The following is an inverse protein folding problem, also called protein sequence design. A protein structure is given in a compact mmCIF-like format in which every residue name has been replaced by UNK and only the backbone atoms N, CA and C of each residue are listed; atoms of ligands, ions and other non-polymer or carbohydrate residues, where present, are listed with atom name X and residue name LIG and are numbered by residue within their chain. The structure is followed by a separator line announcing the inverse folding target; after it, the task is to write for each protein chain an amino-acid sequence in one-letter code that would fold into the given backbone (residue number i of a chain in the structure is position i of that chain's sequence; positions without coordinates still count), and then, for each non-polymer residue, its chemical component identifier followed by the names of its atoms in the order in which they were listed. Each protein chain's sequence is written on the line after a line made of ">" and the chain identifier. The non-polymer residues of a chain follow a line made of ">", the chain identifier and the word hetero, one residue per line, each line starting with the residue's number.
data_IF_708738867050
#
_entry.id   IF_708738867050
#
_cell.length_a   1.000
_cell.length_b   1.000
_cell.length_c   1.000
_cell.angle_alpha   90.00
_cell.angle_beta   90.00
_cell.angle_gamma   90.00
#
_symmetry.space_group_name_H-M   'P 1'
#
loop_
_entity.id
_entity.type
_entity.pdbx_description
1 polymer ?
#
# COMPACT_ATOMS: atom_id res chain seq x y z
N UNK A 1 -17.94 -15.89 -9.94
CA UNK A 1 -18.44 -14.87 -9.88
C UNK A 1 -17.06 -13.92 -10.50
N UNK A 2 -17.79 -12.98 -11.35
CA UNK A 2 -17.07 -12.10 -12.24
C UNK A 2 -15.98 -11.10 -11.41
N UNK A 3 -14.85 -11.60 -11.02
CA UNK A 3 -13.76 -10.32 -10.39
C UNK A 3 -13.45 -9.41 -11.10
N UNK A 4 -13.71 -9.60 -12.68
CA UNK A 4 -13.85 -8.52 -13.64
C UNK A 4 -14.19 -7.21 -13.28
N UNK A 5 -15.33 -7.47 -12.47
CA UNK A 5 -16.19 -5.98 -11.88
C UNK A 5 -15.80 -5.22 -10.99
N UNK A 6 -15.10 -5.56 -10.75
CA UNK A 6 -14.39 -4.86 -9.60
C UNK A 6 -12.64 -4.36 -9.88
N UNK A 7 -12.21 -4.36 -11.09
CA UNK A 7 -11.02 -4.46 -11.29
C UNK A 7 -11.02 -3.20 -12.13
N UNK A 8 -10.13 -2.05 -12.08
CA UNK A 8 -9.63 -0.64 -12.41
C UNK A 8 -9.54 -0.85 -13.49
N UNK A 9 -10.20 0.12 -14.39
CA UNK A 9 -9.97 0.24 -16.44
C UNK A 9 -9.18 1.05 -16.11
N UNK A 10 -8.05 0.48 -17.08
CA UNK A 10 -7.74 1.79 -17.81
C UNK A 10 -8.45 2.83 -18.63
N UNK A 11 -7.23 3.94 -19.79
CA UNK A 11 -8.10 4.90 -19.93
C UNK A 11 -8.40 4.37 -21.84
N UNK A 12 -8.06 3.34 -22.13
CA UNK A 12 -8.27 2.70 -23.10
C UNK A 12 -9.09 1.01 -23.13
N UNK A 13 -10.00 1.42 -21.90
CA UNK A 13 -10.95 0.25 -21.31
C UNK A 13 -10.84 -1.14 -21.14
N UNK A 14 -9.32 -1.28 -20.72
CA UNK A 14 -8.56 -2.28 -20.59
C UNK A 14 -8.30 -2.73 -18.90
N UNK A 15 -8.88 -4.02 -18.34
CA UNK A 15 -8.68 -4.07 -16.88
C UNK A 15 -6.99 -3.94 -16.62
N UNK A 16 -7.11 -3.11 -15.81
CA UNK A 16 -5.40 -2.75 -15.13
C UNK A 16 -4.82 -3.71 -14.56
N UNK A 17 -3.80 -4.62 -15.07
CA UNK A 17 -2.88 -5.58 -14.02
C UNK A 17 -1.93 -5.34 -14.31
N UNK A 18 -0.87 -6.07 -13.24
CA UNK A 18 0.39 -6.06 -12.94
C UNK A 18 1.19 -7.46 -13.23
N UNK A 19 2.36 -7.14 -13.60
CA UNK A 19 3.16 -8.75 -13.76
C UNK A 19 4.26 -8.05 -12.61
N UNK A 20 5.03 -9.04 -12.38
CA UNK A 20 6.59 -9.32 -11.93
C UNK A 20 7.34 -9.03 -13.08
N UNK A 21 8.57 -8.25 -12.80
CA UNK A 21 9.81 -8.57 -13.77
C UNK A 21 10.80 -8.98 -13.06
N UNK A 22 11.48 -10.54 -13.22
CA UNK A 22 12.38 -10.26 -12.91
C UNK A 22 13.81 -10.25 -13.36
N UNK A 23 14.63 -9.45 -12.61
CA UNK A 23 15.79 -9.13 -13.79
C UNK A 23 16.84 -10.08 -14.02
N UNK A 24 17.03 -11.27 -13.17
CA UNK A 24 18.17 -12.22 -13.18
C UNK A 24 17.35 -12.99 -13.90
N UNK A 25 15.93 -13.51 -14.67
CA UNK A 25 15.69 -13.60 -15.55
C UNK A 25 15.36 -13.21 -17.38
N UNK A 26 15.31 -12.02 -16.67
CA UNK A 26 15.25 -11.00 -17.61
C UNK A 26 14.34 -11.16 -18.63
N UNK A 27 13.06 -11.74 -17.76
CA UNK A 27 11.68 -11.88 -18.08
C UNK A 27 10.67 -11.58 -16.98
N UNK A 28 9.52 -11.62 -17.59
CA UNK A 28 7.91 -10.84 -16.99
C UNK A 28 7.83 -12.59 -16.19
N UNK A 29 7.26 -12.76 -14.72
CA UNK A 29 7.01 -13.87 -14.19
C UNK A 29 6.08 -14.21 -13.37
N UNK A 30 5.32 -14.99 -12.75
CA UNK A 30 4.71 -15.09 -11.89
C UNK A 30 3.14 -14.47 -13.19
N UNK A 31 1.88 -14.11 -12.15
CA UNK A 31 0.92 -14.31 -13.29
C UNK A 31 0.54 -13.09 -13.00
N UNK A 32 -0.71 -12.29 -13.65
CA UNK A 32 -1.31 -11.45 -13.50
C UNK A 32 -1.81 -11.12 -12.60
N UNK A 33 -1.61 -10.02 -11.99
CA UNK A 33 -2.17 -9.42 -10.57
C UNK A 33 -3.06 -8.09 -11.05
N UNK A 34 -4.48 -8.21 -10.93
CA UNK A 34 -5.61 -7.16 -11.25
C UNK A 34 -5.24 -6.28 -9.98
N UNK A 35 -5.41 -4.94 -10.37
CA UNK A 35 -6.00 -4.13 -9.46
C UNK A 35 -7.46 -3.77 -9.29
N UNK A 36 -7.80 -4.34 -7.88
CA UNK A 36 -8.86 -3.88 -7.69
C UNK A 36 -9.43 -2.46 -7.41
N UNK A 37 -9.87 -2.19 -7.98
CA UNK A 37 -11.09 -0.78 -7.65
C UNK A 37 -11.18 -0.27 -6.58
N UNK A 38 -10.44 0.51 -5.53
CA UNK A 38 -10.81 1.30 -4.83
C UNK A 38 -12.36 1.37 -4.20
N UNK A 39 -12.77 1.34 -5.07
CA UNK A 39 -14.68 1.84 -4.98
C UNK A 39 -15.35 0.53 -4.44
N UNK A 40 -14.43 -0.74 -4.41
CA UNK A 40 -15.13 -2.05 -4.33
C UNK A 40 -13.86 -2.81 -3.05
N UNK A 41 -13.39 -1.83 -2.43
CA UNK A 41 -12.22 -2.22 -1.10
C UNK A 41 -12.88 -2.70 -0.10
N UNK A 42 -14.51 -1.69 0.63
CA UNK A 42 -15.07 -1.81 1.64
C UNK A 42 -15.96 -3.32 1.70
N UNK A 43 -16.44 -3.52 0.11
CA UNK A 43 -17.17 -5.17 -0.23
C UNK A 43 -15.80 -5.64 0.35
N UNK A 44 -15.19 -6.01 0.02
CA UNK A 44 -14.26 -7.05 0.05
C UNK A 44 -13.63 -7.35 1.28
N UNK A 45 -13.70 -6.21 2.02
CA UNK A 45 -12.55 -5.98 3.38
C UNK A 45 -13.86 -6.47 4.45
N UNK A 46 -15.25 -6.07 4.14
CA UNK A 46 -16.46 -6.41 5.46
C UNK A 46 -16.30 -7.87 5.38
N UNK A 47 -16.39 -8.70 4.33
CA UNK A 47 -16.63 -10.21 3.81
C UNK A 47 -15.15 -10.62 4.76
N UNK A 48 -13.83 -10.12 4.52
CA UNK A 48 -12.81 -11.15 5.32
C UNK A 48 -12.87 -10.44 6.73
N UNK A 49 -13.24 -9.47 7.27
CA UNK A 49 -12.85 -9.06 8.73
C UNK A 49 -14.10 -9.63 9.78
N UNK A 50 -15.23 -10.23 9.00
CA UNK A 50 -15.99 -11.06 9.43
C UNK A 50 -15.67 -12.30 9.38
N UNK A 51 -14.36 -12.88 9.20
CA UNK A 51 -13.86 -14.16 9.28
C UNK A 51 -12.32 -13.74 10.10
N UNK A 52 -11.81 -12.66 9.92
CA UNK A 52 -10.88 -11.98 10.14
C UNK A 52 -10.70 -12.31 12.16
N UNK A 53 -11.66 -11.73 12.27
CA UNK A 53 -12.10 -11.07 14.03
C UNK A 53 -12.52 -12.32 14.95
N UNK A 54 -12.80 -13.68 14.06
CA UNK A 54 -13.32 -14.83 14.58
C UNK A 54 -11.59 -15.77 15.05
N UNK A 55 -10.24 -15.17 14.87
CA UNK A 55 -9.33 -15.73 14.82
C UNK A 55 -8.45 -15.44 16.40
N UNK A 56 -8.36 -16.05 17.29
CA UNK A 56 -7.83 -16.31 18.73
C UNK A 56 -6.38 -15.47 18.21
N UNK A 57 -5.91 -14.50 19.11
CA UNK A 57 -5.01 -13.91 19.63
C UNK A 57 -4.70 -12.98 18.47
N UNK A 58 -5.43 -12.63 17.84
CA UNK A 58 -4.93 -11.55 16.05
C UNK A 58 -4.73 -10.15 16.57
N UNK A 59 -3.75 -9.75 16.75
CA UNK A 59 -3.40 -7.95 17.17
C UNK A 59 -3.55 -6.70 16.06
N UNK A 60 -2.73 -7.52 14.71
CA UNK A 60 -2.99 -6.48 13.82
C UNK A 60 -2.88 -7.08 12.61
N UNK A 61 -2.84 -6.57 11.54
CA UNK A 61 -3.29 -7.02 10.09
C UNK A 61 -2.30 -6.23 8.95
N UNK A 62 -1.73 -6.93 8.14
CA UNK A 62 -1.00 -5.89 7.17
C UNK A 62 -1.99 -5.98 5.69
N UNK A 63 -2.10 -4.80 5.19
CA UNK A 63 -2.92 -4.70 4.32
C UNK A 63 -2.00 -3.82 3.08
N UNK A 64 -0.80 -4.13 3.10
CA UNK A 64 0.23 -3.97 2.11
C UNK A 64 -0.25 -2.62 0.94
N UNK A 65 -0.21 -2.90 0.04
CA UNK A 65 0.06 -1.63 -1.10
C UNK A 65 -1.62 -0.32 -1.14
N UNK A 66 -2.32 -0.65 0.51
CA UNK A 66 -3.18 0.11 0.29
C UNK A 66 -2.44 1.49 1.16
N UNK A 67 -1.55 1.22 1.31
CA UNK A 67 -0.48 2.27 1.70
C UNK A 67 -0.40 3.43 0.68
N UNK A 68 0.09 2.75 -0.29
CA UNK A 68 0.43 3.28 -1.58
C UNK A 68 -0.01 3.81 -3.10
N UNK A 69 -1.36 3.06 -3.03
CA UNK A 69 -1.47 2.49 -4.17
C UNK A 69 -2.74 3.69 -4.07
N UNK A 70 -3.06 4.47 -5.29
CA UNK A 70 -4.20 5.08 -5.24
C UNK A 70 -4.31 5.01 -7.21
N UNK A 71 -5.44 4.01 -7.80
CA UNK A 71 -5.81 4.08 -8.53
C UNK A 71 -6.60 5.09 -9.31
N UNK A 72 -6.85 6.10 -9.93
CA UNK A 72 -8.08 6.15 -10.79
C UNK A 72 -8.73 5.14 -11.44
N UNK A 73 -10.09 5.44 -11.58
CA UNK A 73 -10.74 4.38 -12.47
C UNK A 73 -11.66 4.86 -13.66
N UNK A 74 -11.12 4.37 -14.68
CA UNK A 74 -11.65 5.00 -16.07
C UNK A 74 -13.05 3.68 -16.64
N UNK A 75 -13.72 3.44 -16.07
CA UNK A 75 -15.13 2.73 -15.76
C UNK A 75 -15.93 3.77 -16.85
N UNK A 76 -16.95 3.19 -17.69
CA UNK A 76 -17.24 4.09 -18.44
C UNK A 76 -18.94 4.47 -17.58
N UNK A 77 -19.50 3.79 -16.82
CA UNK A 77 -20.27 3.68 -16.06
C UNK A 77 -20.04 4.37 -14.21
N UNK A 78 -18.67 4.49 -13.84
CA UNK A 78 -18.65 5.10 -12.72
C UNK A 78 -17.16 5.54 -12.43
N UNK A 79 -16.69 6.24 -13.19
CA UNK A 79 -15.34 6.99 -13.35
C UNK A 79 -15.04 7.54 -12.18
N UNK A 80 -13.93 7.30 -11.55
CA UNK A 80 -13.29 8.36 -10.60
C UNK A 80 -11.84 8.61 -10.72
N UNK A 81 -11.80 9.77 -9.72
CA UNK A 81 -9.82 10.28 -10.03
C UNK A 81 -9.22 9.89 -8.56
N UNK A 82 -7.96 10.13 -9.01
CA UNK A 82 -6.99 9.84 -7.40
C UNK A 82 -7.55 10.11 -6.02
N UNK A 83 -8.21 10.84 -6.14
CA UNK A 83 -8.98 12.07 -4.76
C UNK A 83 -9.85 11.35 -4.28
N UNK A 84 -10.48 10.57 -5.14
CA UNK A 84 -12.33 9.66 -4.58
C UNK A 84 -11.50 8.44 -4.44
N UNK A 85 -10.41 7.71 -4.96
CA UNK A 85 -9.92 6.96 -4.85
C UNK A 85 -9.43 7.40 -3.27
N UNK A 86 -8.68 7.65 -2.99
CA UNK A 86 -8.22 8.68 -1.67
C UNK A 86 -9.22 7.99 -0.43
N UNK A 87 -10.34 8.42 -0.93
CA UNK A 87 -11.35 8.87 -0.19
C UNK A 87 -11.89 7.30 0.13
N UNK A 88 -11.84 6.49 -1.08
CA UNK A 88 -12.16 4.94 -0.40
C UNK A 88 -11.22 4.30 0.25
N UNK A 89 -10.24 4.43 -0.11
CA UNK A 89 -9.09 3.74 0.25
C UNK A 89 -8.81 4.24 2.01
N UNK A 90 -9.50 5.60 2.68
CA UNK A 90 -9.85 5.97 4.22
C UNK A 90 -10.34 5.47 4.25
N UNK A 91 -11.73 4.98 3.81
CA UNK A 91 -12.87 4.61 4.98
C UNK A 91 -12.40 3.14 4.68
N UNK A 92 -12.07 2.69 3.45
CA UNK A 92 -11.53 0.60 3.79
C UNK A 92 -10.56 0.65 5.22
N UNK A 93 -9.45 1.73 5.48
CA UNK A 93 -8.64 1.23 6.56
C UNK A 93 -9.31 1.64 7.68
N UNK A 94 -10.08 3.26 8.09
CA UNK A 94 -10.71 3.05 9.33
C UNK A 94 -11.68 1.87 9.50
N UNK A 95 -12.56 0.95 8.68
CA UNK A 95 -13.30 -0.29 8.93
C UNK A 95 -12.06 -0.70 9.16
N UNK A 96 -10.83 -1.24 8.39
CA UNK A 96 -10.11 -2.51 8.88
C UNK A 96 -9.55 -2.15 10.36
N UNK A 97 -9.25 -1.19 10.91
CA UNK A 97 -8.55 0.03 11.83
C UNK A 97 -9.56 -0.43 12.82
N UNK A 98 -10.92 -0.48 12.97
CA UNK A 98 -12.13 -1.13 13.76
C UNK A 98 -11.90 0.29 15.37
N UNK A 99 -12.44 -0.44 16.03
CA UNK A 99 -12.31 0.69 17.31
C UNK A 99 -12.96 -0.45 18.48
N UNK A 100 -12.25 -0.13 19.31
CA UNK A 100 -12.51 -0.30 21.03
C UNK A 100 -12.34 -2.17 21.14
N UNK A 101 -12.89 -3.05 21.37
CA UNK A 101 -12.12 -4.65 21.86
C UNK A 101 -11.89 -4.85 20.24
N UNK A 102 -12.54 -4.77 19.24
CA UNK A 102 -11.76 -5.07 17.71
C UNK A 102 -10.81 -3.93 17.22
N UNK A 103 -10.26 -3.21 17.71
CA UNK A 103 -9.47 -2.60 17.43
C UNK A 103 -8.56 -3.73 17.02
N UNK A 104 -7.92 -2.87 15.71
CA UNK A 104 -6.54 -3.78 14.92
C UNK A 104 -4.97 -2.69 14.64
N UNK A 105 -4.04 -3.47 15.36
CA UNK A 105 -3.03 -2.35 14.73
C UNK A 105 -2.86 -2.50 12.95
N UNK A 106 -2.73 -1.97 12.47
CA UNK A 106 -2.83 -1.88 10.98
C UNK A 106 -1.28 -1.43 10.00
N UNK A 107 -0.76 -2.55 9.30
CA UNK A 107 0.61 -2.01 9.26
C UNK A 107 0.57 -2.36 7.51
N UNK A 108 1.24 -0.84 7.01
CA UNK A 108 0.81 -0.86 5.29
C UNK A 108 2.37 -0.62 4.97
N UNK A 109 2.58 -0.79 3.28
CA UNK A 109 3.80 -0.60 2.64
C UNK A 109 4.24 0.86 2.07
N UNK A 110 4.92 1.50 2.52
CA UNK A 110 5.37 2.67 2.13
C UNK A 110 4.70 3.87 2.76
N UNK A 111 3.58 3.31 3.17
CA UNK A 111 3.14 4.44 3.96
C UNK A 111 2.64 5.74 3.87
N UNK A 112 2.08 6.34 3.09
CA UNK A 112 1.45 7.90 2.18
C UNK A 112 0.68 8.45 3.58
N UNK A 113 1.33 9.55 3.52
CA UNK A 113 0.40 10.97 4.34
C UNK A 113 -1.00 10.74 4.69
N UNK A 114 -1.82 9.89 3.94
CA UNK A 114 -3.16 9.82 4.06
C UNK A 114 -3.53 8.92 4.98
N UNK A 115 -2.89 7.62 4.81
CA UNK A 115 -2.98 6.68 5.70
C UNK A 115 -2.56 6.90 7.13
N UNK A 116 -1.73 7.70 7.63
CA UNK A 116 -1.09 7.50 9.27
C UNK A 116 -2.02 7.92 10.39
N UNK A 117 -3.34 8.42 10.05
CA UNK A 117 -4.36 8.24 11.13
C UNK A 117 -4.87 7.25 11.19
N UNK A 118 -4.48 6.23 10.47
CA UNK A 118 -5.44 4.30 10.31
C UNK A 118 -4.05 3.35 10.89
N UNK A 119 -2.90 3.64 10.35
CA UNK A 119 -2.13 2.57 10.63
C UNK A 119 -1.02 2.88 11.99
N UNK A 120 -0.37 2.12 12.28
CA UNK A 120 0.52 1.69 13.53
C UNK A 120 2.25 1.78 13.03
N UNK A 121 2.14 0.81 11.69
CA UNK A 121 3.65 0.43 11.54
C UNK A 121 3.42 0.42 9.92
N UNK A 122 4.43 1.01 9.14
CA UNK A 122 4.66 1.31 7.89
C UNK A 122 6.46 0.49 7.57
N UNK A 123 6.05 -0.63 6.75
CA UNK A 123 7.01 -1.07 6.33
C UNK A 123 7.97 -0.25 5.03
N UNK A 124 8.80 -0.49 4.35
CA UNK A 124 9.21 0.30 3.35
C UNK A 124 9.17 1.79 3.08
N UNK A 125 9.09 2.30 4.25
CA UNK A 125 9.23 3.86 4.48
C UNK A 125 9.83 4.49 3.64
N UNK A 126 10.07 5.53 2.46
CA UNK A 126 10.97 6.14 1.89
C UNK A 126 11.88 7.24 2.95
N UNK A 127 12.65 6.89 3.34
CA UNK A 127 13.82 7.40 3.97
C UNK A 127 14.72 7.78 3.58
N UNK A 128 14.71 7.80 2.42
CA UNK A 128 16.43 8.45 1.57
C UNK A 128 15.71 9.26 0.32
N UNK A 129 16.43 9.83 -0.44
CA UNK A 129 15.88 10.65 -1.60
C UNK A 129 15.84 9.78 -2.94
N UNK A 130 15.37 10.67 -3.71
CA UNK A 130 15.42 9.81 -4.91
C UNK A 130 16.52 9.22 -5.72
N UNK A 131 17.68 9.91 -5.09
CA UNK A 131 19.31 9.73 -5.56
C UNK A 131 19.44 10.24 -6.47
N UNK A 132 18.59 11.82 -6.93
CA UNK A 132 19.04 12.45 -8.24
C UNK A 132 20.84 12.62 -8.21
N UNK A 133 21.16 12.61 -9.40
CA UNK A 133 22.60 12.85 -9.58
C UNK A 133 23.27 14.41 -8.64
N UNK A 134 22.27 14.95 -8.88
CA UNK A 134 22.62 16.79 -8.43
C UNK A 134 22.19 16.53 -7.02
N UNK A 135 21.95 15.49 -6.02
CA UNK A 135 21.06 15.36 -4.68
C UNK A 135 22.87 14.97 -4.64
N UNK A 136 23.02 16.14 -2.99
CA UNK A 136 24.17 16.37 -2.18
C UNK A 136 23.99 15.25 -1.03
N UNK A 137 22.81 15.12 -0.51
CA UNK A 137 22.50 14.69 0.42
C UNK A 137 21.56 14.11 0.76
N UNK A 138 20.71 13.08 1.74
CA UNK A 138 19.25 12.93 1.89
C UNK A 138 19.13 12.72 3.15
N UNK A 139 18.19 13.90 3.45
CA UNK A 139 17.87 14.46 4.67
C UNK A 139 16.35 13.35 4.48
N UNK A 140 16.56 12.29 6.24
CA UNK A 140 15.67 11.14 6.85
C UNK A 140 14.55 12.02 7.01
N UNK A 141 13.43 12.82 6.19
CA UNK A 141 12.34 13.85 6.64
C UNK A 141 11.38 13.27 7.31
N UNK A 142 10.99 11.73 6.39
CA UNK A 142 10.03 11.48 6.98
C UNK A 142 10.11 10.53 8.40
N UNK A 143 11.31 10.14 8.20
CA UNK A 143 11.67 9.22 9.73
C UNK A 143 11.68 10.09 10.89
N UNK A 144 12.34 11.75 10.84
CA UNK A 144 12.23 12.60 11.73
C UNK A 144 10.52 12.63 12.58
N UNK A 145 9.62 12.96 11.15
CA UNK A 145 8.42 13.11 11.00
C UNK A 145 7.43 11.97 12.09
N UNK A 146 7.71 10.70 11.53
CA UNK A 146 7.32 9.87 12.05
C UNK A 146 8.23 9.36 13.56
N UNK A 147 9.10 10.16 13.93
CA UNK A 147 9.58 9.77 15.40
C UNK A 147 8.84 9.55 16.40
N UNK A 148 8.67 8.77 17.59
CA UNK A 148 7.87 8.75 18.78
C UNK A 148 6.46 8.31 18.54
N UNK A 149 5.93 8.50 16.68
CA UNK A 149 4.33 8.54 16.50
C UNK A 149 3.93 7.13 16.01
N UNK A 150 4.44 6.28 15.26
CA UNK A 150 4.59 5.50 14.84
C UNK A 150 5.65 4.25 14.53
N UNK A 151 5.56 2.88 14.68
CA UNK A 151 6.94 2.12 13.82
C UNK A 151 6.92 2.32 12.58
N UNK A 152 8.39 2.38 12.22
CA UNK A 152 8.44 2.49 10.57
C UNK A 152 9.97 1.78 10.32
N UNK A 153 9.87 0.97 9.27
CA UNK A 153 11.11 0.41 8.56
C UNK A 153 11.17 0.91 7.34
N UNK A 154 12.44 1.19 6.94
CA UNK A 154 12.92 1.32 5.79
C UNK A 154 13.19 -0.04 4.89
N UNK A 155 13.66 0.46 3.91
CA UNK A 155 14.23 -0.73 2.81
C UNK A 155 15.16 -1.41 3.59
N UNK A 156 14.69 -2.91 3.40
CA UNK A 156 16.06 -4.23 4.09
C UNK A 156 17.69 -3.83 3.90
N UNK A 157 18.13 -3.89 4.61
CA UNK A 157 19.37 -3.37 4.28
C UNK A 157 20.36 -4.66 3.56
N UNK A 158 20.09 -5.71 3.89
CA UNK A 158 20.37 -7.33 2.78
C UNK A 158 20.01 -6.74 1.05
N UNK A 159 19.29 -6.23 0.79
CA UNK A 159 18.06 -6.14 -0.23
C UNK A 159 18.46 -4.53 -1.19
N UNK A 160 19.67 -3.99 -0.38
CA UNK A 160 20.72 -3.03 -1.12
C UNK A 160 21.66 -3.02 -1.91
N UNK A 161 21.67 -2.72 -3.08
CA UNK A 161 22.52 -3.06 -4.22
C UNK A 161 24.21 -2.26 -4.29
N UNK A 162 23.96 -1.21 -3.27
CA UNK A 162 24.73 -0.36 -2.89
C UNK A 162 25.62 -0.21 -1.43
N UNK A 163 26.83 -0.56 -1.49
CA UNK A 163 27.72 -0.77 -0.55
C UNK A 163 27.75 0.11 0.15
N UNK A 164 28.08 1.44 -0.46
CA UNK A 164 28.31 3.08 0.45
C UNK A 164 27.15 3.02 0.78
N UNK A 165 25.36 2.95 0.24
CA UNK A 165 24.32 3.52 0.79
C UNK A 165 24.39 2.33 2.02
N UNK A 166 24.41 0.78 1.77
CA UNK A 166 24.02 0.14 2.97
C UNK A 166 25.07 0.84 4.41
N UNK A 167 25.84 1.67 3.98
CA UNK A 167 26.73 2.05 5.37
C UNK A 167 26.00 2.90 5.76
N UNK A 168 25.19 3.97 5.04
CA UNK A 168 24.44 4.74 5.85
C UNK A 168 23.23 5.09 6.34
N UNK A 169 22.17 3.87 6.19
CA UNK A 169 21.44 2.95 6.67
C UNK A 169 21.79 2.50 8.16
#
# INVERSE_FOLDING_TARGET
>A
LSLRKHVVKTIDDRYSSKREYSPTMQKYVGYYQLAISPAYLSHFYEKFMKKYHKLDNVTGISVGTLGTALNSDFDDDEPYNREDARTFVKRALEYIAGSGDQALDVMVDGGNVYTWKYVRHILNAPLDSSRYIRSSYSVPFLGVVLHGYMNFAGTPLNMEGDVEYAKLK
#
